data_IF_907212732888
#
_entry.id   IF_907212732888
#
_cell.length_a   1.000
_cell.length_b   1.000
_cell.length_c   1.000
_cell.angle_alpha   90.00
_cell.angle_beta   90.00
_cell.angle_gamma   90.00
#
_symmetry.space_group_name_H-M   'P 1'
#
loop_
_entity.id
_entity.type
_entity.pdbx_description
1 polymer ?
#
# COMPACT_ATOMS: atom_id res chain seq x y z
N UNK A 1 -10.80 6.95 -19.83
CA UNK A 1 -9.25 6.59 -19.07
C UNK A 1 -9.48 5.22 -18.88
N UNK A 2 -10.22 4.57 -18.66
CA UNK A 2 -9.66 2.67 -19.03
C UNK A 2 -9.78 2.39 -19.96
N UNK A 3 -10.84 2.68 -21.26
CA UNK A 3 -9.91 2.37 -22.21
C UNK A 3 -9.04 2.87 -23.51
N UNK A 4 -8.99 4.24 -23.04
CA UNK A 4 -8.04 4.75 -23.59
C UNK A 4 -6.29 3.97 -22.79
N UNK A 5 -6.04 3.90 -21.59
CA UNK A 5 -5.16 3.03 -21.24
C UNK A 5 -4.85 1.65 -21.66
N UNK A 6 -6.09 1.05 -21.84
CA UNK A 6 -6.35 -0.13 -22.68
C UNK A 6 -5.24 -0.13 -24.22
N UNK A 7 -6.38 0.86 -25.09
CA UNK A 7 -5.66 0.97 -26.20
C UNK A 7 -4.02 1.49 -26.08
N UNK A 8 -3.59 2.56 -25.33
CA UNK A 8 -2.39 2.27 -24.99
C UNK A 8 -1.44 1.04 -24.46
N UNK A 9 -2.00 0.55 -24.09
CA UNK A 9 -1.31 -0.83 -23.29
C UNK A 9 -1.15 -2.09 -24.96
N UNK A 10 -2.16 -1.86 -24.98
CA UNK A 10 -2.38 -2.88 -26.64
C UNK A 10 -1.34 -2.06 -27.52
N UNK A 11 -0.56 -1.07 -27.87
CA UNK A 11 0.07 -0.33 -28.89
C UNK A 11 1.32 -0.69 -28.15
N UNK A 12 1.54 -0.70 -26.91
CA UNK A 12 2.77 -1.54 -26.32
C UNK A 12 3.46 -2.38 -26.58
N UNK A 13 2.14 -3.38 -25.93
CA UNK A 13 2.28 -4.76 -26.54
C UNK A 13 2.70 -5.32 -27.94
N UNK A 14 2.33 -4.53 -28.75
CA UNK A 14 2.81 -4.20 -30.57
C UNK A 14 4.02 -3.87 -30.48
N UNK A 15 4.41 -3.00 -29.82
CA UNK A 15 5.48 -2.36 -30.01
C UNK A 15 6.97 -3.37 -29.59
N UNK A 16 6.41 -3.98 -28.62
CA UNK A 16 7.40 -5.29 -27.92
C UNK A 16 7.52 -6.64 -28.83
N UNK A 17 6.49 -6.32 -30.00
CA UNK A 17 6.37 -7.72 -30.89
C UNK A 17 5.27 -8.85 -30.73
N UNK A 18 4.52 -8.66 -29.19
CA UNK A 18 3.62 -9.70 -29.19
C UNK A 18 2.55 -9.26 -30.14
N UNK A 19 2.24 -10.77 -30.81
CA UNK A 19 0.87 -11.01 -31.61
C UNK A 19 -0.17 -11.12 -30.24
N UNK A 20 -0.37 -10.28 -29.45
CA UNK A 20 -1.59 -10.41 -28.82
C UNK A 20 -3.26 -10.05 -29.27
N UNK A 21 -3.14 -9.86 -30.83
CA UNK A 21 -4.80 -9.46 -31.29
C UNK A 21 -5.13 -10.67 -31.66
N UNK A 22 -4.29 -11.84 -32.33
CA UNK A 22 -4.77 -12.94 -33.08
C UNK A 22 -4.53 -14.05 -31.71
N UNK A 23 -4.20 -13.96 -30.59
CA UNK A 23 -3.86 -14.77 -29.80
C UNK A 23 -5.03 -14.79 -28.90
N UNK A 24 -6.47 -15.42 -28.98
CA UNK A 24 -7.65 -15.89 -28.50
C UNK A 24 -7.12 -15.58 -26.13
N UNK A 25 -5.98 -16.06 -25.96
CA UNK A 25 -5.45 -15.41 -24.86
C UNK A 25 -5.49 -15.00 -24.26
N UNK A 26 -4.49 -13.91 -24.83
CA UNK A 26 -4.20 -12.23 -24.75
C UNK A 26 -4.81 -11.01 -26.00
N UNK A 27 -6.07 -11.54 -26.25
CA UNK A 27 -6.80 -10.08 -26.82
C UNK A 27 -7.23 -8.93 -26.01
N UNK A 28 -8.02 -9.76 -24.75
CA UNK A 28 -8.50 -8.97 -23.96
C UNK A 28 -7.45 -8.15 -22.95
N UNK A 29 -5.93 -8.63 -22.71
CA UNK A 29 -5.29 -8.02 -21.96
C UNK A 29 -4.99 -6.29 -21.90
N UNK A 30 -5.23 -5.44 -22.91
CA UNK A 30 -4.93 -4.47 -22.91
C UNK A 30 -6.57 -4.21 -21.97
N UNK A 31 -7.30 -4.34 -22.14
CA UNK A 31 -8.48 -4.01 -21.56
C UNK A 31 -8.72 -4.72 -19.60
N UNK A 32 -8.14 -5.68 -19.51
CA UNK A 32 -8.09 -6.33 -18.08
C UNK A 32 -7.06 -5.68 -17.51
N UNK A 33 -5.73 -5.04 -17.91
CA UNK A 33 -4.93 -4.75 -17.29
C UNK A 33 -5.29 -2.79 -17.18
N UNK A 34 -5.82 -2.69 -17.78
CA UNK A 34 -6.20 -1.19 -17.63
C UNK A 34 -7.56 -1.14 -16.13
N UNK A 35 -8.14 -2.16 -16.57
CA UNK A 35 -9.51 -2.19 -15.44
C UNK A 35 -8.18 -2.65 -13.88
N UNK A 36 -7.60 -3.80 -14.32
CA UNK A 36 -6.84 -4.22 -13.05
C UNK A 36 -5.96 -2.91 -11.93
N UNK A 37 -5.69 -1.94 -13.22
CA UNK A 37 -4.76 -0.87 -12.49
C UNK A 37 -5.49 0.00 -11.78
N UNK A 38 -6.84 0.06 -12.63
CA UNK A 38 -8.08 1.20 -12.15
C UNK A 38 -8.31 0.88 -11.07
N UNK A 39 -9.06 -0.39 -10.86
CA UNK A 39 -9.91 -0.61 -9.93
C UNK A 39 -9.46 -1.43 -9.03
N UNK A 40 -8.19 -1.71 -9.17
CA UNK A 40 -7.61 -2.75 -7.71
C UNK A 40 -6.02 -1.47 -7.47
N UNK A 41 -5.32 -2.15 -8.64
CA UNK A 41 -3.72 -1.65 -7.87
C UNK A 41 -3.42 -0.64 -7.91
N UNK A 42 -3.84 0.13 -8.44
CA UNK A 42 -3.83 2.41 -8.14
C UNK A 42 -4.95 2.69 -7.86
N UNK A 43 -5.96 1.92 -7.30
CA UNK A 43 -7.32 2.54 -6.81
C UNK A 43 -7.30 3.71 -5.55
N UNK A 44 -5.64 3.70 -4.74
CA UNK A 44 -5.91 4.40 -4.32
C UNK A 44 -5.28 6.17 -4.79
N UNK A 45 -5.39 5.80 -6.06
CA UNK A 45 -4.91 7.34 -7.05
C UNK A 45 -6.01 8.05 -6.80
N UNK A 46 -7.35 7.37 -7.08
CA UNK A 46 -8.44 7.75 -7.60
C UNK A 46 -9.71 8.03 -6.81
N UNK A 47 -9.30 7.30 -5.56
CA UNK A 47 -10.22 7.27 -4.34
C UNK A 47 -9.75 8.58 -3.35
N UNK A 48 -10.37 8.71 -2.31
CA UNK A 48 -10.54 9.63 -1.27
C UNK A 48 -9.82 8.73 0.47
N UNK A 49 -9.03 9.22 0.48
CA UNK A 49 -9.15 8.68 2.11
C UNK A 49 -9.83 7.57 2.72
N UNK A 50 -9.64 6.58 3.07
CA UNK A 50 -10.80 5.98 4.43
C UNK A 50 -11.48 6.89 5.31
N UNK A 51 -12.33 6.86 5.62
CA UNK A 51 -12.90 7.73 6.65
C UNK A 51 -12.36 7.00 7.71
N UNK A 52 -11.30 7.39 8.50
CA UNK A 52 -11.16 6.99 9.89
C UNK A 52 -11.99 7.22 11.05
N UNK A 53 -12.41 6.04 11.70
CA UNK A 53 -13.41 6.51 13.09
C UNK A 53 -12.46 6.26 14.30
N UNK A 54 -12.23 7.00 15.02
CA UNK A 54 -11.53 6.92 16.05
C UNK A 54 -12.57 6.93 16.84
N UNK A 55 -12.13 6.64 18.59
CA UNK A 55 -13.15 6.91 19.69
C UNK A 55 -12.29 7.11 20.95
N UNK A 56 -12.71 7.82 21.79
CA UNK A 56 -12.44 8.45 22.71
C UNK A 56 -11.84 7.10 24.13
N UNK A 57 -10.35 7.24 24.92
CA UNK A 57 -10.31 6.24 25.36
C UNK A 57 -10.79 6.15 26.68
N UNK A 58 -11.98 6.05 26.92
CA UNK A 58 -12.82 6.26 28.00
C UNK A 58 -12.23 5.24 29.35
N UNK A 59 -11.24 4.27 28.94
CA UNK A 59 -10.71 3.38 29.93
C UNK A 59 -9.33 3.77 30.54
N UNK A 60 -8.74 4.79 29.98
CA UNK A 60 -7.54 5.31 30.18
C UNK A 60 -6.48 4.31 29.26
N UNK A 61 -6.38 3.82 28.78
CA UNK A 61 -5.61 3.02 28.42
C UNK A 61 -4.07 3.61 27.30
N UNK A 62 -3.05 3.17 28.08
CA UNK A 62 -1.69 3.86 28.31
C UNK A 62 -0.81 2.92 27.42
N UNK A 63 -0.75 1.43 27.18
CA UNK A 63 -0.37 0.46 26.88
C UNK A 63 0.08 0.86 25.14
N UNK A 64 0.76 -0.47 24.24
CA UNK A 64 0.90 -0.06 22.99
C UNK A 64 -0.34 -1.09 22.25
N UNK A 65 -1.16 -0.23 21.68
CA UNK A 65 -2.10 -1.01 20.31
C UNK A 65 -1.05 -1.73 19.37
N UNK A 66 -0.94 -2.78 19.03
CA UNK A 66 -0.14 -2.95 18.15
C UNK A 66 -1.14 -3.72 17.05
N UNK A 67 -1.19 -3.89 15.82
CA UNK A 67 -1.58 -4.71 14.68
C UNK A 67 0.02 -5.03 13.75
N UNK A 68 -0.37 -6.36 14.14
CA UNK A 68 1.10 -6.65 12.93
C UNK A 68 0.38 -7.63 11.70
N UNK A 69 1.54 -8.29 10.77
CA UNK A 69 0.99 -9.05 9.33
C UNK A 69 -0.33 -8.48 8.99
N UNK A 70 -0.41 -7.57 8.72
CA UNK A 70 -1.49 -6.66 8.02
C UNK A 70 -1.04 -6.72 6.23
N UNK A 71 -1.63 -7.63 5.61
CA UNK A 71 -1.05 -7.80 4.03
C UNK A 71 -1.23 -6.62 3.44
N UNK A 72 -0.24 -6.43 3.04
CA UNK A 72 0.74 -5.50 1.68
C UNK A 72 0.72 -6.07 0.50
N UNK A 73 0.20 -5.72 -0.44
CA UNK A 73 0.50 -5.43 -2.13
C UNK A 73 0.42 -4.42 -2.34
N UNK A 74 1.06 -4.01 -3.11
CA UNK A 74 1.49 -2.23 -4.03
C UNK A 74 2.42 -2.81 -4.88
N UNK A 75 2.76 -1.61 -5.44
CA UNK A 75 3.84 -2.22 -6.93
C UNK A 75 4.49 -0.74 -7.09
N UNK A 76 5.98 -1.13 -7.45
CA UNK A 76 6.90 0.03 -7.47
C UNK A 76 6.73 0.86 -8.69
N UNK A 77 6.81 2.19 -7.90
CA UNK A 77 6.90 3.35 -8.85
C UNK A 77 7.79 2.84 -9.87
N UNK A 78 9.07 2.51 -9.78
CA UNK A 78 10.03 2.81 -10.85
C UNK A 78 9.75 1.72 -12.04
N UNK A 79 9.17 0.58 -12.41
CA UNK A 79 8.82 -0.36 -12.72
C UNK A 79 7.43 -1.48 -13.00
N UNK A 80 6.78 -0.82 -12.16
CA UNK A 80 5.30 -1.26 -12.07
C UNK A 80 5.09 -2.23 -11.90
N UNK A 81 6.58 -3.28 -11.29
CA UNK A 81 6.46 -4.79 -10.45
C UNK A 81 5.79 -4.38 -9.32
N UNK A 82 5.05 -5.87 -8.72
CA UNK A 82 4.22 -5.77 -7.54
C UNK A 82 5.68 -6.13 -6.60
N UNK A 83 5.20 -5.49 -5.12
CA UNK A 83 6.08 -5.65 -3.98
C UNK A 83 4.78 -6.25 -3.20
N UNK A 84 5.45 -7.38 -2.41
CA UNK A 84 4.40 -7.91 -1.65
C UNK A 84 4.70 -8.07 -0.10
N UNK A 85 4.13 -8.72 0.90
CA UNK A 85 4.73 -8.39 2.16
C UNK A 85 3.63 -8.20 3.19
N UNK A 86 4.07 -7.54 4.39
CA UNK A 86 3.28 -7.10 5.34
C UNK A 86 3.86 -5.63 5.98
N UNK A 87 2.60 -5.07 6.85
CA UNK A 87 2.57 -3.90 7.49
C UNK A 87 2.25 -4.48 9.26
N UNK A 88 3.22 -3.59 9.77
CA UNK A 88 3.05 -3.83 11.29
C UNK A 88 2.94 -2.13 11.63
N UNK A 89 1.78 -2.12 12.37
CA UNK A 89 1.63 -0.58 12.80
C UNK A 89 1.40 -1.05 14.21
N UNK A 90 2.14 0.14 15.41
CA UNK A 90 1.90 0.55 16.79
C UNK A 90 1.50 2.24 16.82
N UNK A 91 0.52 2.01 18.18
CA UNK A 91 0.87 3.18 17.92
C UNK A 91 0.70 3.46 20.04
N UNK A 92 0.30 4.28 20.47
CA UNK A 92 0.55 4.54 22.12
C UNK A 92 -0.72 5.93 22.19
N UNK A 93 -2.36 5.36 22.54
CA UNK A 93 -2.99 6.83 22.78
C UNK A 93 -2.53 7.01 24.52
N UNK A 94 -2.76 8.37 24.38
CA UNK A 94 -2.81 9.01 25.79
C UNK A 94 -4.61 9.01 26.95
N UNK A 95 -3.88 8.69 27.63
CA UNK A 95 -5.25 8.58 28.73
C UNK A 95 -6.75 9.45 28.15
N UNK A 96 -6.76 10.45 27.71
CA UNK A 96 -7.25 11.76 27.01
C UNK A 96 -7.75 11.52 25.70
N UNK A 97 -6.79 10.73 24.80
CA UNK A 97 -6.36 10.73 23.76
C UNK A 97 -7.83 9.53 22.84
N UNK A 98 -7.49 9.33 21.74
CA UNK A 98 -8.08 8.96 20.76
C UNK A 98 -7.81 7.35 20.26
N UNK A 99 -8.50 6.60 20.47
CA UNK A 99 -7.93 5.28 20.23
C UNK A 99 -8.64 4.80 18.75
N UNK A 100 -7.90 4.04 17.39
CA UNK A 100 -8.18 3.91 16.48
C UNK A 100 -8.81 2.76 16.12
N UNK A 101 -10.44 2.39 15.72
CA UNK A 101 -11.06 1.34 15.52
C UNK A 101 -10.17 0.44 14.06
N UNK A 102 -9.77 -1.10 15.04
CA UNK A 102 -8.69 -2.42 14.54
C UNK A 102 -8.90 -2.41 12.74
N UNK A 103 -9.89 -2.52 12.17
CA UNK A 103 -10.41 -1.91 11.04
C UNK A 103 -9.46 -0.81 10.22
N UNK A 104 -9.17 -0.08 10.85
CA UNK A 104 -9.09 1.22 9.93
C UNK A 104 -7.76 1.18 9.57
N UNK A 105 -6.69 0.83 10.86
CA UNK A 105 -5.54 0.04 10.63
C UNK A 105 -5.05 -0.59 9.20
N UNK A 106 -6.17 -1.03 9.09
CA UNK A 106 -6.09 -2.05 7.78
C UNK A 106 -6.65 -0.90 6.31
N UNK A 107 -7.00 -0.44 6.71
CA UNK A 107 -7.56 0.54 5.10
C UNK A 107 -6.45 1.59 4.83
N UNK A 108 -6.44 2.07 6.23
CA UNK A 108 -5.13 3.08 5.52
C UNK A 108 -3.99 2.16 4.99
N UNK A 109 -3.27 0.88 5.34
CA UNK A 109 -2.47 0.30 4.81
C UNK A 109 -2.22 0.01 3.43
N UNK A 110 -3.90 -0.22 3.12
CA UNK A 110 -4.07 -0.78 1.78
C UNK A 110 -4.58 0.53 0.95
N UNK A 111 -4.88 1.39 1.24
CA UNK A 111 -5.50 2.74 0.87
C UNK A 111 -3.90 3.30 0.28
N UNK A 112 -2.61 3.46 0.84
CA UNK A 112 -2.13 3.86 0.64
C UNK A 112 -0.60 2.55 -0.22
N UNK A 113 -0.72 1.71 0.10
CA UNK A 113 -0.49 0.62 -0.70
C UNK A 113 -1.21 0.41 -2.50
N UNK A 114 -2.25 1.03 -2.32
CA UNK A 114 -2.88 1.10 -4.00
C UNK A 114 -2.36 2.04 -4.65
N UNK A 115 -1.22 2.19 -5.02
CA UNK A 115 -0.88 3.32 -5.47
C UNK A 115 0.91 2.89 -5.76
N UNK A 116 1.32 3.71 -6.96
CA UNK A 116 2.70 3.51 -7.20
C UNK A 116 3.56 3.65 -5.67
N UNK A 117 4.79 3.07 -5.71
CA UNK A 117 4.59 3.27 -4.55
C UNK A 117 6.23 3.06 -4.71
N UNK A 118 7.01 4.03 -3.69
CA UNK A 118 8.62 3.55 -2.53
C UNK A 118 8.62 2.93 -1.66
N UNK A 119 8.82 2.15 -1.00
CA UNK A 119 8.53 1.24 0.51
C UNK A 119 8.72 2.63 1.15
N UNK A 120 9.69 3.13 1.46
CA UNK A 120 10.15 3.91 2.28
C UNK A 120 9.09 5.45 2.38
N UNK A 121 8.65 5.63 1.06
CA UNK A 121 7.44 6.87 1.16
C UNK A 121 6.44 5.83 1.50
N UNK A 122 5.83 4.82 1.62
CA UNK A 122 4.61 4.36 1.51
C UNK A 122 4.33 3.67 3.62
N UNK A 123 5.98 3.67 3.28
CA UNK A 123 5.84 3.46 5.23
C UNK A 123 5.89 4.68 5.93
N UNK A 124 6.44 6.11 5.40
CA UNK A 124 6.18 7.85 5.88
C UNK A 124 4.57 7.94 5.72
N UNK A 125 3.66 7.73 4.47
CA UNK A 125 2.43 7.69 4.66
C UNK A 125 1.40 7.36 5.46
N UNK A 126 1.75 5.72 5.72
CA UNK A 126 1.06 5.23 6.92
C UNK A 126 1.36 5.54 8.34
N UNK A 127 2.38 6.40 8.46
CA UNK A 127 2.60 6.54 10.05
C UNK A 127 2.32 8.01 10.34
N UNK A 128 2.73 8.80 9.15
CA UNK A 128 1.66 10.52 9.22
C UNK A 128 -0.04 10.44 9.36
N UNK A 129 -0.39 9.82 8.62
CA UNK A 129 -2.19 9.21 8.22
C UNK A 129 -2.43 8.67 10.18
N UNK A 130 -1.64 7.68 10.24
CA UNK A 130 -1.70 6.93 11.80
C UNK A 130 -1.76 8.59 12.52
N UNK A 131 -0.50 8.79 12.94
CA UNK A 131 -0.25 9.91 13.62
C UNK A 131 -1.26 10.87 13.80
N UNK A 132 -1.77 11.64 12.77
CA UNK A 132 -2.78 12.50 12.55
C UNK A 132 -3.68 12.12 13.32
N UNK A 133 -4.51 10.57 12.87
CA UNK A 133 -5.79 10.80 13.41
C UNK A 133 -5.87 10.31 14.89
N UNK A 134 -4.58 9.54 15.32
CA UNK A 134 -5.03 9.13 16.75
C UNK A 134 -3.94 10.70 17.31
N UNK A 135 -4.83 11.78 17.54
CA UNK A 135 -4.55 12.72 18.24
C UNK A 135 -4.01 12.67 19.90
N UNK A 136 -2.80 13.25 19.92
CA UNK A 136 -2.62 13.50 21.33
C UNK A 136 -1.89 11.83 22.10
N UNK A 137 -1.09 11.20 20.39
CA UNK A 137 -0.50 9.85 20.83
C UNK A 137 0.77 10.15 21.52
N UNK A 138 1.11 9.26 22.47
CA UNK A 138 2.57 9.42 22.49
C UNK A 138 3.71 8.96 22.10
N UNK A 139 3.28 8.05 20.91
CA UNK A 139 4.25 7.40 19.34
C UNK A 139 3.35 6.60 18.58
N UNK A 140 3.74 6.92 17.50
CA UNK A 140 3.85 5.87 16.00
C UNK A 140 4.53 5.06 16.10
N UNK A 141 5.01 3.59 15.42
CA UNK A 141 5.25 3.54 15.17
C UNK A 141 5.14 2.16 13.79
N UNK A 142 5.35 2.38 12.62
CA UNK A 142 5.25 1.65 10.57
C UNK A 142 6.55 0.73 10.84
N UNK A 143 6.38 -0.39 10.79
CA UNK A 143 7.43 -1.12 9.81
C UNK A 143 6.79 -1.50 8.89
N UNK A 144 7.20 -2.22 7.56
CA UNK A 144 6.51 -3.05 6.43
C UNK A 144 7.88 -3.83 5.85
N UNK A 145 7.63 -5.06 5.67
CA UNK A 145 9.04 -5.92 5.36
C UNK A 145 8.10 -6.56 3.96
N UNK A 146 8.82 -6.57 2.78
CA UNK A 146 8.31 -6.81 1.65
C UNK A 146 9.26 -7.37 0.69
N UNK A 147 9.10 -8.33 -0.03
CA UNK A 147 9.96 -8.94 -1.31
C UNK A 147 9.29 -7.87 -2.54
N UNK A 148 10.58 -7.67 -3.14
CA UNK A 148 10.05 -6.82 -4.37
C UNK A 148 10.45 -7.95 -5.96
N UNK A 149 9.26 -7.65 -6.40
CA UNK A 149 9.27 -8.52 -7.99
C UNK A 149 10.44 -7.80 -9.10
N UNK A 150 10.69 -6.42 -8.72
CA UNK A 150 11.73 -5.74 -9.88
C UNK A 150 13.05 -5.61 -9.25
N UNK A 151 13.20 -6.57 -8.54
CA UNK A 151 14.60 -7.46 -8.27
C UNK A 151 14.97 -8.83 -7.56
N UNK A 152 13.66 -9.32 -7.36
CA UNK A 152 13.56 -11.13 -7.80
C UNK A 152 13.61 -11.75 -8.91
N UNK A 153 12.50 -11.23 -9.96
CA UNK A 153 12.38 -11.42 -11.39
C UNK A 153 13.21 -11.51 -12.27
N UNK A 154 13.89 -10.10 -12.05
CA UNK A 154 14.48 -9.24 -12.93
C UNK A 154 16.04 -8.59 -12.46
N UNK A 155 16.85 -7.90 -13.19
CA UNK A 155 17.93 -7.43 -12.65
C UNK A 155 18.73 -8.09 -11.74
N UNK A 156 18.84 -7.88 -10.57
CA UNK A 156 20.32 -8.81 -9.60
C UNK A 156 19.68 -9.82 -9.11
N UNK A 157 18.01 -10.50 -9.74
CA UNK A 157 17.51 -11.61 -9.28
C UNK A 157 18.00 -12.27 -7.78
N UNK A 158 17.79 -11.33 -7.09
CA UNK A 158 17.27 -11.77 -5.65
C UNK A 158 16.88 -11.81 -4.64
N UNK A 159 15.98 -12.49 -3.74
CA UNK A 159 14.80 -12.87 -3.31
C UNK A 159 14.98 -12.49 -1.67
N UNK A 160 15.95 -11.07 -1.71
CA UNK A 160 15.67 -10.51 -0.15
C UNK A 160 14.58 -10.06 0.29
N UNK A 161 14.49 -9.44 1.54
CA UNK A 161 13.01 -9.13 1.78
C UNK A 161 13.69 -7.88 2.41
N UNK A 162 13.01 -6.30 1.53
CA UNK A 162 13.23 -5.08 1.88
C UNK A 162 12.33 -4.66 3.39
N UNK A 163 12.70 -3.61 4.65
CA UNK A 163 12.50 -3.84 5.83
C UNK A 163 12.79 -2.07 5.96
N UNK A 164 11.89 -1.76 5.95
CA UNK A 164 11.12 -0.04 6.52
C UNK A 164 10.68 0.56 7.41
N UNK A 165 11.02 1.02 8.18
CA UNK A 165 10.21 1.49 9.90
C UNK A 165 10.38 2.99 9.51
N UNK A 166 9.35 3.76 10.30
CA UNK A 166 9.28 5.00 10.73
C UNK A 166 8.90 5.23 12.06
N UNK A 167 9.35 5.86 13.02
CA UNK A 167 8.92 5.93 14.42
C UNK A 167 9.20 7.08 14.87
N UNK A 168 8.55 7.49 15.66
CA UNK A 168 8.36 8.70 16.49
C UNK A 168 8.07 8.75 18.32
N UNK A 169 8.39 9.69 19.12
CA UNK A 169 8.63 9.62 19.86
C UNK A 169 9.09 8.81 20.97
N UNK A 170 8.14 7.95 21.43
CA UNK A 170 8.57 6.98 22.40
C UNK A 170 9.19 5.68 21.66
N UNK A 171 8.90 5.49 20.90
CA UNK A 171 9.37 4.11 19.76
C UNK A 171 11.03 4.64 19.47
#
# INVERSE_FOLDING_TARGET
MIEEAAEHYGNYMSALGFDWKEDPNSSDTPIRVAKAFVNDLASGVYNEPPKITAFENVNNYDGIVFQGNIKLHSFCSHHHLPFIGNAHVAYIPTANGMVIGLSKLNRIVEFYARRPQVQENLTIQIHDHIHKECTDNIGVAVMIEASHMCACVRGVKHDAIMKTAKLSNVF
#
